data_IF_842643477514
#
_entry.id   IF_842643477514
#
_cell.length_a   1.000
_cell.length_b   1.000
_cell.length_c   1.000
_cell.angle_alpha   90.00
_cell.angle_beta   90.00
_cell.angle_gamma   90.00
#
_symmetry.space_group_name_H-M   'P 1'
#
loop_
_entity.id
_entity.type
_entity.pdbx_description
1 polymer ?
#
# COMPACT_ATOMS: atom_id res chain seq x y z
N UNK A 1 -10.96 22.12 0.40
CA UNK A 1 -11.29 20.72 -0.47
C UNK A 1 -10.55 21.42 -1.75
N UNK A 2 -10.16 20.92 -3.11
CA UNK A 2 -9.33 21.10 -4.49
C UNK A 2 -10.56 21.02 -5.55
N UNK A 3 -10.83 22.35 -6.32
CA UNK A 3 -11.37 21.86 -7.39
C UNK A 3 -10.64 21.79 -8.57
N UNK A 4 -10.75 20.30 -9.20
CA UNK A 4 -10.19 20.04 -10.31
C UNK A 4 -10.77 19.97 -12.01
N UNK A 5 -9.89 20.51 -12.14
CA UNK A 5 -10.69 20.44 -13.60
C UNK A 5 -9.75 20.19 -14.85
N UNK A 6 -10.34 18.55 -15.63
CA UNK A 6 -9.55 17.94 -16.44
C UNK A 6 -9.79 18.29 -17.69
N UNK A 7 -9.04 19.14 -18.70
CA UNK A 7 -9.13 19.82 -19.68
C UNK A 7 -8.87 18.47 -20.93
N UNK A 8 -7.98 18.12 -20.62
CA UNK A 8 -7.32 16.92 -21.70
C UNK A 8 -6.56 16.38 -20.89
N UNK A 9 -6.66 14.48 -21.31
CA UNK A 9 -5.85 13.59 -21.06
C UNK A 9 -4.60 13.59 -21.08
N UNK A 10 -3.22 13.06 -21.24
CA UNK A 10 -1.97 12.63 -21.18
C UNK A 10 -2.41 11.57 -22.49
N UNK A 11 -1.75 11.34 -23.83
CA UNK A 11 -1.74 10.60 -24.79
C UNK A 11 -0.63 10.18 -25.05
N UNK A 12 -0.79 8.98 -25.20
CA UNK A 12 1.14 8.72 -26.05
C UNK A 12 0.92 8.54 -27.81
N UNK A 13 1.83 8.60 -28.01
CA UNK A 13 2.29 8.82 -29.31
C UNK A 13 2.18 7.35 -30.64
N UNK A 14 0.95 7.78 -31.66
CA UNK A 14 0.84 6.37 -32.56
C UNK A 14 1.52 6.56 -33.42
N UNK A 15 2.13 5.30 -34.37
CA UNK A 15 2.44 5.49 -36.26
C UNK A 15 1.67 4.16 -36.23
N UNK A 16 1.10 4.28 -37.72
CA UNK A 16 0.51 3.12 -38.43
C UNK A 16 1.19 2.67 -39.39
N UNK A 17 1.42 1.93 -39.82
CA UNK A 17 1.51 1.19 -41.34
C UNK A 17 0.79 1.12 -42.29
N UNK A 18 1.79 1.17 -43.55
CA UNK A 18 0.44 1.25 -44.83
C UNK A 18 0.06 0.21 -44.39
N UNK A 19 -1.07 0.38 -45.01
CA UNK A 19 -2.47 -0.55 -45.03
C UNK A 19 -1.49 -1.90 -45.70
N UNK A 20 -1.68 -3.35 -45.35
CA UNK A 20 -1.40 -4.30 -46.38
C UNK A 20 -2.75 -5.67 -46.46
N UNK A 21 -3.04 -6.27 -47.61
CA UNK A 21 -3.73 -6.82 -47.63
C UNK A 21 -4.62 -7.85 -46.81
N UNK A 22 -3.89 -8.05 -45.92
CA UNK A 22 -4.58 -8.62 -44.89
C UNK A 22 -3.25 -8.94 -43.23
N UNK A 23 -4.02 -9.23 -42.47
CA UNK A 23 -3.34 -9.29 -41.30
C UNK A 23 -1.77 -10.85 -40.94
N UNK A 24 -2.31 -11.33 -42.65
CA UNK A 24 -1.53 -12.57 -42.90
C UNK A 24 -0.25 -12.10 -43.94
N UNK A 25 -0.82 -11.03 -44.57
CA UNK A 25 0.79 -10.86 -45.07
C UNK A 25 1.70 -10.24 -45.23
N UNK A 26 2.68 -11.08 -45.43
CA UNK A 26 4.30 -11.76 -45.12
C UNK A 26 5.10 -10.62 -45.51
N UNK A 27 5.54 -9.98 -44.84
CA UNK A 27 6.60 -8.98 -44.94
C UNK A 27 8.45 -9.59 -45.02
N UNK A 28 9.40 -8.91 -45.89
CA UNK A 28 10.44 -9.33 -46.13
C UNK A 28 10.84 -9.39 -44.16
N UNK A 29 12.10 -10.48 -44.36
CA UNK A 29 12.86 -10.85 -42.95
C UNK A 29 14.01 -9.55 -43.10
N UNK A 30 14.28 -8.99 -41.99
CA UNK A 30 15.25 -8.25 -41.83
C UNK A 30 15.29 -7.63 -39.65
N UNK A 31 15.69 -6.48 -39.84
CA UNK A 31 15.81 -6.30 -38.36
C UNK A 31 15.19 -4.94 -38.08
N UNK A 32 14.16 -4.64 -37.25
CA UNK A 32 13.61 -3.46 -36.74
C UNK A 32 14.02 -3.04 -35.66
N UNK A 33 14.51 -1.55 -35.67
CA UNK A 33 14.96 -0.91 -34.47
C UNK A 33 13.53 -0.11 -34.24
N UNK A 34 13.50 0.16 -32.66
CA UNK A 34 12.81 1.31 -32.47
C UNK A 34 13.39 1.84 -31.37
N UNK A 35 13.88 3.19 -31.57
CA UNK A 35 14.36 4.53 -30.50
C UNK A 35 13.18 5.26 -30.00
N UNK A 36 13.17 5.60 -29.40
CA UNK A 36 12.45 6.71 -28.41
C UNK A 36 13.74 8.17 -28.33
N UNK A 37 13.04 9.43 -29.12
CA UNK A 37 13.64 10.19 -29.14
C UNK A 37 13.12 11.51 -29.34
N UNK A 38 13.27 12.27 -29.37
CA UNK A 38 12.57 13.82 -30.66
C UNK A 38 13.46 13.73 -31.93
N UNK A 39 12.16 14.57 -32.63
CA UNK A 39 12.53 15.17 -34.19
C UNK A 39 12.64 15.97 -34.02
N UNK A 40 13.90 17.20 -34.54
CA UNK A 40 13.31 18.79 -34.66
C UNK A 40 12.61 18.70 -36.26
N UNK A 41 12.29 20.54 -35.80
CA UNK A 41 11.00 20.62 -36.86
C UNK A 41 11.88 20.81 -37.78
N UNK A 42 10.28 20.22 -39.20
CA UNK A 42 11.02 20.20 -40.27
C UNK A 42 10.44 19.42 -40.98
N UNK A 43 9.99 18.99 -42.14
CA UNK A 43 9.43 18.40 -42.89
C UNK A 43 10.23 17.17 -44.47
N UNK A 44 11.17 16.26 -44.59
CA UNK A 44 11.61 15.64 -42.88
C UNK A 44 12.51 15.94 -41.97
N UNK A 45 12.02 15.75 -40.87
CA UNK A 45 13.12 16.22 -39.56
C UNK A 45 14.30 15.79 -39.73
N UNK A 46 15.32 16.43 -40.22
CA UNK A 46 16.76 15.89 -40.30
C UNK A 46 17.53 15.47 -39.43
N UNK A 47 16.91 15.44 -38.03
CA UNK A 47 18.28 15.42 -36.96
C UNK A 47 17.08 14.35 -35.69
N UNK A 48 17.42 13.24 -35.64
CA UNK A 48 16.59 12.30 -34.97
C UNK A 48 17.28 12.18 -33.62
N UNK A 49 16.96 13.34 -32.02
CA UNK A 49 17.54 12.75 -30.57
C UNK A 49 17.26 11.42 -29.80
N UNK A 50 18.16 11.08 -29.73
CA UNK A 50 17.83 10.31 -28.29
C UNK A 50 17.00 9.97 -26.64
N UNK A 51 16.32 9.74 -26.81
CA UNK A 51 15.63 10.57 -25.33
C UNK A 51 16.87 9.70 -24.45
N UNK A 52 16.95 10.45 -23.02
CA UNK A 52 17.95 10.46 -22.56
C UNK A 52 17.66 9.40 -21.28
N UNK A 53 18.45 8.16 -21.17
CA UNK A 53 18.12 7.16 -20.91
C UNK A 53 17.95 5.98 -21.26
N UNK A 54 17.06 6.59 -22.53
CA UNK A 54 16.94 5.11 -23.20
C UNK A 54 17.59 4.49 -24.31
N UNK A 55 17.43 3.49 -24.40
CA UNK A 55 18.79 2.73 -25.69
C UNK A 55 17.59 2.11 -26.43
N UNK A 56 18.21 2.26 -28.23
CA UNK A 56 17.71 1.33 -29.28
C UNK A 56 17.59 0.14 -28.87
N UNK A 57 16.13 -0.60 -29.24
CA UNK A 57 15.51 -1.91 -29.17
C UNK A 57 15.46 -2.57 -30.61
N UNK A 58 16.51 -3.36 -31.11
CA UNK A 58 16.15 -4.26 -32.38
C UNK A 58 15.55 -5.53 -32.04
N UNK A 59 14.86 -5.61 -33.01
CA UNK A 59 13.56 -7.01 -33.08
C UNK A 59 14.33 -7.30 -34.28
N UNK A 60 14.51 -8.90 -34.16
CA UNK A 60 15.06 -9.53 -35.32
C UNK A 60 13.85 -10.05 -35.71
N UNK A 61 12.90 -9.45 -37.40
CA UNK A 61 12.21 -10.38 -37.92
C UNK A 61 12.84 -12.12 -38.83
N UNK A 62 12.73 -13.04 -38.07
CA UNK A 62 13.78 -14.05 -38.99
C UNK A 62 12.24 -14.51 -39.72
N UNK A 63 12.89 -15.85 -40.85
CA UNK A 63 12.54 -16.14 -41.61
C UNK A 63 11.34 -17.28 -40.94
N UNK A 64 9.94 -16.83 -41.52
CA UNK A 64 8.64 -17.66 -40.53
C UNK A 64 8.24 -16.95 -39.55
N UNK A 65 8.46 -15.58 -39.07
CA UNK A 65 7.91 -14.12 -38.26
C UNK A 65 7.56 -13.50 -39.30
N UNK A 66 7.50 -13.46 -40.30
CA UNK A 66 7.05 -12.29 -41.30
C UNK A 66 5.70 -11.67 -41.39
N UNK A 67 4.76 -12.12 -41.02
CA UNK A 67 3.42 -12.13 -40.46
C UNK A 67 3.16 -10.72 -39.63
N UNK A 68 1.89 -9.94 -39.87
CA UNK A 68 2.00 -8.62 -38.82
C UNK A 68 1.58 -9.36 -37.58
N UNK A 69 0.67 -10.68 -37.46
CA UNK A 69 1.01 -10.88 -36.34
C UNK A 69 1.85 -11.53 -35.46
N UNK A 70 2.87 -12.00 -36.10
CA UNK A 70 4.15 -12.40 -35.32
C UNK A 70 4.83 -11.24 -35.24
N UNK A 71 5.03 -10.06 -36.04
CA UNK A 71 5.99 -8.69 -35.96
C UNK A 71 5.26 -8.41 -34.52
N UNK A 72 4.17 -8.37 -34.88
CA UNK A 72 3.09 -7.71 -33.18
C UNK A 72 3.49 -8.12 -32.17
N UNK A 73 3.83 -9.45 -31.92
CA UNK A 73 3.93 -10.29 -30.88
C UNK A 73 5.42 -10.05 -30.39
N UNK A 74 6.47 -9.95 -31.29
CA UNK A 74 7.72 -9.67 -30.95
C UNK A 74 7.89 -8.70 -31.04
N UNK A 75 7.33 -7.49 -31.48
CA UNK A 75 7.01 -6.11 -30.48
C UNK A 75 7.33 -5.97 -29.18
N UNK A 76 5.79 -6.73 -28.78
CA UNK A 76 5.13 -6.65 -27.70
C UNK A 76 6.08 -7.40 -26.86
N UNK A 77 6.64 -8.58 -26.83
CA UNK A 77 7.50 -9.45 -26.12
C UNK A 77 8.99 -8.59 -26.03
N UNK A 78 9.27 -7.44 -27.01
CA UNK A 78 10.92 -7.13 -27.06
C UNK A 78 11.02 -5.47 -25.71
N UNK A 79 9.48 -5.51 -25.13
CA UNK A 79 9.75 -4.20 -24.21
C UNK A 79 10.22 -3.04 -24.39
N UNK A 80 10.45 -2.61 -25.98
CA UNK A 80 10.95 -1.79 -26.66
C UNK A 80 10.20 -0.09 -26.11
N UNK A 81 9.14 -0.31 -24.71
CA UNK A 81 8.41 1.12 -24.39
C UNK A 81 6.92 1.43 -25.44
N UNK A 82 6.75 0.61 -26.47
CA UNK A 82 5.98 0.84 -27.21
C UNK A 82 4.72 -0.75 -27.04
N UNK A 83 3.64 -0.52 -27.49
CA UNK A 83 2.82 -1.67 -27.64
C UNK A 83 2.58 -1.27 -29.30
N UNK A 84 2.56 -2.78 -30.07
CA UNK A 84 1.91 -2.79 -31.19
C UNK A 84 0.51 -3.44 -30.80
N UNK A 85 -0.38 -3.23 -31.52
CA UNK A 85 -1.27 -3.81 -32.27
C UNK A 85 -1.84 -3.91 -33.44
N UNK A 86 -2.45 -4.81 -33.75
CA UNK A 86 -2.76 -4.50 -35.68
C UNK A 86 -4.40 -4.08 -35.41
N UNK A 87 -4.55 -3.52 -36.64
CA UNK A 87 -6.01 -2.63 -37.07
C UNK A 87 -6.54 -2.84 -38.17
N UNK A 88 -7.81 -3.77 -38.47
CA UNK A 88 -8.35 -3.98 -39.55
C UNK A 88 -9.37 -3.51 -40.33
N UNK A 89 -9.30 -2.77 -41.09
CA UNK A 89 -10.69 -2.25 -41.99
C UNK A 89 -11.19 -2.87 -43.32
N UNK A 90 -11.89 -2.60 -43.64
CA UNK A 90 -12.15 -2.76 -45.47
C UNK A 90 -11.30 -2.56 -46.27
N UNK A 91 -10.12 -1.91 -45.96
CA UNK A 91 -9.18 -1.36 -47.21
C UNK A 91 -7.73 -2.02 -46.44
N UNK A 92 -7.64 -3.35 -45.39
CA UNK A 92 -6.63 -4.20 -45.67
C UNK A 92 -6.36 -3.83 -43.55
N UNK A 93 -5.43 -5.07 -43.40
CA UNK A 93 -4.59 -4.62 -42.00
C UNK A 93 -3.37 -3.52 -42.35
N UNK A 94 -3.33 -3.11 -40.66
CA UNK A 94 -2.26 -1.86 -40.39
C UNK A 94 -1.50 -2.32 -39.03
N UNK A 95 -0.24 -2.33 -39.06
CA UNK A 95 0.43 -2.14 -37.78
C UNK A 95 0.03 -1.21 -37.39
N UNK A 96 -0.20 -1.15 -36.01
CA UNK A 96 -0.59 0.07 -34.93
C UNK A 96 1.02 -0.06 -33.96
N UNK A 97 1.11 1.11 -33.88
CA UNK A 97 2.43 1.27 -32.53
C UNK A 97 2.14 2.33 -31.69
N UNK A 98 1.93 2.10 -30.47
CA UNK A 98 1.47 3.03 -29.42
C UNK A 98 2.51 3.18 -28.23
N UNK A 99 3.30 4.84 -28.23
CA UNK A 99 4.51 4.31 -26.70
C UNK A 99 3.65 4.25 -25.80
N UNK A 100 4.00 3.76 -24.80
CA UNK A 100 3.77 3.85 -23.41
C UNK A 100 3.84 4.87 -22.72
N UNK A 101 5.25 5.91 -23.35
CA UNK A 101 4.92 7.20 -22.33
C UNK A 101 4.16 8.05 -23.16
N UNK A 102 3.60 8.61 -22.55
CA UNK A 102 2.10 10.13 -22.69
C UNK A 102 2.83 11.06 -23.31
N UNK A 103 3.84 11.54 -22.91
CA UNK A 103 4.90 12.59 -23.40
C UNK A 103 4.88 13.05 -24.79
N UNK A 104 5.46 14.39 -25.10
CA UNK A 104 6.37 14.13 -25.93
C UNK A 104 7.66 13.91 -26.18
N UNK A 105 8.43 13.08 -25.56
CA UNK A 105 9.51 12.81 -25.96
C UNK A 105 9.20 11.17 -26.44
N UNK A 106 9.14 10.80 -27.44
CA UNK A 106 8.45 9.66 -27.58
C UNK A 106 7.68 9.83 -29.35
N UNK A 107 8.81 10.56 -30.34
CA UNK A 107 8.70 10.20 -31.58
C UNK A 107 8.67 8.95 -32.83
N UNK A 108 7.81 8.60 -32.76
CA UNK A 108 7.36 7.48 -34.16
C UNK A 108 7.60 8.17 -35.00
N UNK A 109 7.66 7.86 -36.21
CA UNK A 109 7.31 8.44 -37.41
C UNK A 109 6.06 8.61 -37.97
N UNK A 110 5.57 9.43 -37.46
CA UNK A 110 4.30 10.51 -37.16
C UNK A 110 3.01 9.72 -37.93
N UNK A 111 1.89 9.28 -37.25
CA UNK A 111 0.44 9.36 -37.31
C UNK A 111 -0.53 9.66 -36.59
N UNK A 112 -0.45 10.01 -35.24
CA UNK A 112 -1.17 11.21 -34.13
C UNK A 112 0.27 11.87 -33.30
N UNK A 113 0.81 12.67 -32.70
CA UNK A 113 1.22 13.26 -32.16
C UNK A 113 1.40 13.01 -30.07
N UNK A 114 2.26 12.74 -29.53
CA UNK A 114 1.72 12.85 -27.94
C UNK A 114 1.24 13.97 -27.53
N UNK A 115 0.42 14.07 -26.17
CA UNK A 115 -0.12 15.34 -26.09
C UNK A 115 0.04 15.11 -24.30
N UNK A 116 0.14 16.16 -23.52
CA UNK A 116 0.76 16.07 -22.16
C UNK A 116 -0.83 16.26 -21.63
N UNK A 117 -1.02 15.93 -20.35
CA UNK A 117 -2.72 16.62 -19.56
C UNK A 117 -2.45 17.64 -19.10
N UNK A 118 -3.74 18.18 -19.69
CA UNK A 118 -3.92 19.41 -18.76
C UNK A 118 -5.06 19.65 -18.22
N UNK A 119 -4.86 20.08 -16.97
CA UNK A 119 -5.50 20.54 -16.17
C UNK A 119 -5.55 22.06 -15.27
N UNK A 120 -6.45 22.14 -14.01
CA UNK A 120 -6.42 23.31 -13.45
C UNK A 120 -7.05 22.33 -12.11
N UNK A 121 -6.11 23.19 -11.11
CA UNK A 121 -6.41 22.73 -9.56
C UNK A 121 -6.64 24.31 -8.60
N UNK A 122 -8.06 24.72 -8.08
CA UNK A 122 -8.34 25.98 -7.98
C UNK A 122 -7.92 26.74 -8.66
N UNK A 123 -8.48 26.89 -10.29
CA UNK A 123 -8.17 27.99 -10.95
C UNK A 123 -6.71 28.02 -11.47
N UNK A 124 -5.53 27.27 -10.80
CA UNK A 124 -4.28 27.03 -11.03
C UNK A 124 -3.96 26.42 -12.25
N UNK A 125 -3.51 26.40 -13.50
CA UNK A 125 -3.36 25.83 -14.82
C UNK A 125 -2.07 24.51 -14.92
N UNK A 126 -1.87 24.00 -14.68
CA UNK A 126 -1.19 22.80 -14.69
C UNK A 126 -0.88 21.62 -15.93
N UNK A 127 0.11 21.07 -16.28
CA UNK A 127 0.33 20.27 -17.58
C UNK A 127 1.35 19.26 -16.50
N UNK A 128 0.80 18.08 -17.42
CA UNK A 128 1.77 16.66 -16.64
C UNK A 128 1.92 15.64 -18.23
N UNK A 129 3.06 15.25 -18.05
CA UNK A 129 3.46 14.17 -18.84
C UNK A 129 2.82 12.87 -18.63
N UNK A 130 1.54 12.71 -17.72
CA UNK A 130 1.65 11.39 -16.85
C UNK A 130 -0.05 11.78 -16.44
N UNK A 131 -0.47 10.50 -16.67
CA UNK A 131 -2.28 10.79 -16.03
C UNK A 131 -2.39 10.36 -14.45
N UNK A 132 -1.07 10.15 -13.90
CA UNK A 132 -0.93 10.12 -12.57
C UNK A 132 0.09 11.09 -12.01
N UNK A 133 -0.63 11.71 -11.11
CA UNK A 133 -0.32 13.20 -10.45
C UNK A 133 0.15 12.71 -9.02
N UNK A 134 1.34 12.63 -8.56
CA UNK A 134 2.18 12.56 -7.31
C UNK A 134 2.40 13.71 -6.43
N UNK A 135 3.04 14.76 -6.95
CA UNK A 135 3.53 16.13 -6.51
C UNK A 135 3.08 17.03 -6.96
N UNK A 136 1.96 16.88 -7.00
CA UNK A 136 0.74 18.65 -7.05
C UNK A 136 0.37 18.80 -6.32
N UNK A 137 -0.52 18.36 -5.56
CA UNK A 137 -0.94 18.52 -4.11
C UNK A 137 -0.15 17.75 -3.15
N UNK A 138 0.29 18.58 -2.00
CA UNK A 138 1.39 17.83 -1.04
C UNK A 138 0.36 16.47 -0.51
N UNK A 139 0.89 15.43 -0.22
CA UNK A 139 -0.01 14.58 0.26
C UNK A 139 -1.20 13.44 -0.68
N UNK A 140 -1.23 13.72 -1.18
CA UNK A 140 -2.17 13.57 -2.35
C UNK A 140 -1.37 13.00 -3.89
N UNK A 141 -1.91 11.79 -4.04
CA UNK A 141 -1.69 11.51 -5.56
C UNK A 141 -3.05 10.92 -6.34
N UNK A 142 -3.41 11.85 -7.57
CA UNK A 142 -4.60 12.39 -8.48
C UNK A 142 -4.21 11.16 -9.65
N UNK A 143 -5.36 10.41 -9.90
CA UNK A 143 -5.73 9.56 -11.13
C UNK A 143 -6.36 10.09 -12.05
N UNK A 144 -6.04 10.63 -13.17
CA UNK A 144 -6.50 11.35 -14.46
C UNK A 144 -7.64 10.48 -15.18
N UNK A 145 -8.80 10.15 -14.94
CA UNK A 145 -9.52 9.10 -15.56
C UNK A 145 -10.12 9.39 -17.00
N UNK A 146 -10.85 10.63 -16.97
CA UNK A 146 -11.64 11.23 -18.16
C UNK A 146 -11.42 12.74 -17.91
N UNK A 147 -11.93 13.67 -19.11
CA UNK A 147 -11.97 15.00 -19.03
C UNK A 147 -13.25 14.97 -18.84
N UNK A 148 -13.52 16.30 -18.00
CA UNK A 148 -14.51 16.80 -17.05
C UNK A 148 -15.31 17.79 -17.61
N UNK A 149 -16.30 18.46 -18.03
CA UNK A 149 -17.03 19.42 -18.53
C UNK A 149 -16.95 20.92 -17.01
N UNK A 150 -16.88 20.40 -16.26
CA UNK A 150 -16.97 21.13 -15.11
C UNK A 150 -16.25 21.03 -13.78
N UNK A 151 -15.74 21.69 -13.09
CA UNK A 151 -14.89 21.19 -11.20
C UNK A 151 -15.33 20.31 -10.88
N UNK A 152 -14.46 19.12 -10.78
CA UNK A 152 -14.67 18.00 -9.57
C UNK A 152 -14.30 18.84 -8.45
N UNK A 153 -15.02 18.77 -7.28
CA UNK A 153 -14.60 18.58 -5.65
C UNK A 153 -14.06 17.49 -5.22
N UNK A 154 -13.20 17.91 -4.69
CA UNK A 154 -12.04 16.81 -3.82
C UNK A 154 -12.17 17.22 -2.80
N UNK A 155 -12.30 16.61 -1.61
CA UNK A 155 -12.65 17.12 -0.15
C UNK A 155 -11.91 15.96 0.32
N UNK A 156 -10.94 16.31 0.90
CA UNK A 156 -9.87 15.74 1.90
C UNK A 156 -10.32 15.69 3.45
N UNK A 157 -10.49 14.20 3.78
CA UNK A 157 -10.95 14.45 5.27
C UNK A 157 -10.25 13.28 6.15
N UNK A 158 -10.42 13.81 7.79
CA UNK A 158 -9.84 13.31 8.41
C UNK A 158 -10.49 11.34 8.72
N UNK A 159 -9.99 10.31 8.22
CA UNK A 159 -10.41 9.17 8.58
C UNK A 159 -10.66 8.11 9.77
N UNK A 160 -11.60 8.99 10.98
CA UNK A 160 -11.97 8.67 12.17
C UNK A 160 -12.18 7.06 11.92
N UNK A 161 -12.99 6.66 10.95
CA UNK A 161 -13.12 5.47 11.01
C UNK A 161 -12.17 3.99 11.28
N UNK A 162 -10.97 4.03 10.12
CA UNK A 162 -10.06 3.54 10.28
C UNK A 162 -9.43 3.27 11.63
N UNK A 163 -9.44 4.95 12.10
CA UNK A 163 -9.08 5.11 13.48
C UNK A 163 -9.39 4.37 14.74
N UNK A 164 -11.16 4.10 14.65
CA UNK A 164 -11.66 3.40 15.32
C UNK A 164 -11.90 1.74 15.51
N UNK A 165 -11.35 1.38 14.02
CA UNK A 165 -11.23 0.07 13.98
C UNK A 165 -10.63 -0.73 14.32
N UNK A 166 -8.92 0.36 14.44
CA UNK A 166 -7.91 -0.21 14.72
C UNK A 166 -7.84 -0.23 16.23
N UNK A 167 -8.66 0.67 16.68
CA UNK A 167 -9.20 0.74 18.24
C UNK A 167 -9.56 -0.37 19.01
N UNK A 168 -10.94 -0.75 18.22
CA UNK A 168 -11.70 -1.86 18.29
C UNK A 168 -11.07 -3.68 18.02
N UNK A 169 -10.10 -3.35 17.25
CA UNK A 169 -9.20 -4.76 17.02
C UNK A 169 -8.45 -5.08 17.74
N UNK A 170 -7.46 -3.85 18.48
CA UNK A 170 -6.78 -4.02 19.78
C UNK A 170 -7.54 -4.29 20.83
N UNK A 171 -8.57 -3.94 21.33
CA UNK A 171 -9.55 -4.43 22.01
C UNK A 171 -10.46 -5.63 21.91
N UNK A 172 -10.37 -5.97 20.66
CA UNK A 172 -10.87 -7.55 20.05
C UNK A 172 -9.58 -8.42 21.00
N UNK A 173 -8.09 -8.34 19.99
CA UNK A 173 -7.09 -8.35 20.59
C UNK A 173 -6.42 -9.06 21.97
N UNK A 174 -6.91 -7.76 22.88
CA UNK A 174 -6.79 -8.14 24.00
C UNK A 174 -7.99 -8.69 25.15
N UNK A 175 -8.96 -8.36 24.61
CA UNK A 175 -10.27 -9.35 24.94
C UNK A 175 -9.98 -11.13 25.05
N UNK A 176 -9.66 -11.45 23.74
CA UNK A 176 -9.35 -12.67 23.16
C UNK A 176 -7.97 -13.64 24.57
N UNK A 177 -6.90 -12.51 24.33
CA UNK A 177 -5.99 -12.95 25.38
C UNK A 177 -6.63 -13.18 26.77
N UNK A 178 -6.88 -12.15 27.03
CA UNK A 178 -7.60 -11.73 28.30
C UNK A 178 -8.56 -13.13 29.00
N UNK A 179 -9.09 -13.45 27.44
CA UNK A 179 -10.17 -14.68 28.17
C UNK A 179 -9.37 -15.65 27.90
N UNK A 180 -8.23 -15.91 26.68
CA UNK A 180 -7.44 -17.47 27.27
C UNK A 180 -6.99 -17.39 27.80
N UNK A 181 -6.31 -16.26 28.86
CA UNK A 181 -5.61 -16.38 30.19
C UNK A 181 -6.44 -17.02 31.16
N UNK A 182 -7.54 -16.32 31.34
CA UNK A 182 -8.93 -16.88 32.17
C UNK A 182 -9.22 -18.43 32.07
N UNK A 183 -9.61 -19.06 30.77
CA UNK A 183 -9.61 -20.13 30.48
C UNK A 183 -8.51 -21.06 31.37
N UNK A 184 -6.99 -20.75 30.71
CA UNK A 184 -5.91 -21.79 30.83
C UNK A 184 -5.50 -21.55 32.14
N UNK A 185 -5.78 -20.70 33.39
CA UNK A 185 -5.87 -20.37 34.62
C UNK A 185 -6.75 -20.78 35.60
N UNK A 186 -8.21 -21.07 35.05
CA UNK A 186 -9.34 -21.17 35.98
C UNK A 186 -9.53 -22.50 36.63
N UNK A 187 -10.13 -23.04 38.07
CA UNK A 187 -10.63 -23.92 37.93
C UNK A 187 -11.82 -24.16 37.77
N UNK A 188 -12.38 -25.36 37.31
CA UNK A 188 -13.74 -25.57 37.46
C UNK A 188 -14.22 -26.51 38.62
N UNK A 189 -14.85 -25.85 39.92
CA UNK A 189 -15.50 -26.40 40.66
C UNK A 189 -16.32 -27.68 39.90
N UNK A 190 -17.21 -27.04 39.43
CA UNK A 190 -18.28 -28.24 38.61
C UNK A 190 -17.54 -29.62 38.03
N UNK A 191 -16.75 -29.54 37.21
CA UNK A 191 -16.24 -31.04 36.74
C UNK A 191 -14.75 -30.59 37.46
N UNK A 192 -14.45 -30.27 38.17
CA UNK A 192 -13.09 -30.56 39.19
C UNK A 192 -11.88 -30.60 38.26
N UNK A 193 -12.00 -30.07 37.16
CA UNK A 193 -10.72 -29.97 36.18
C UNK A 193 -10.33 -28.70 36.32
N UNK A 194 -8.65 -28.45 36.22
CA UNK A 194 -7.51 -27.52 36.01
C UNK A 194 -6.99 -27.16 34.96
N UNK A 195 -7.16 -25.67 34.57
CA UNK A 195 -7.14 -25.34 33.58
C UNK A 195 -5.36 -25.52 33.07
N UNK A 196 -4.92 -25.43 32.07
CA UNK A 196 -3.18 -26.16 31.74
C UNK A 196 -2.08 -25.88 32.99
N UNK A 197 -2.49 -24.19 32.32
CA UNK A 197 -1.83 -23.33 33.27
C UNK A 197 -2.05 -22.80 34.71
N UNK A 198 -3.24 -23.69 35.31
CA UNK A 198 -3.60 -23.37 36.87
C UNK A 198 -2.82 -23.27 38.05
N UNK A 199 -2.18 -21.71 38.29
CA UNK A 199 -1.42 -21.88 39.65
C UNK A 199 0.37 -21.29 38.77
N UNK A 200 0.69 -20.65 37.81
CA UNK A 200 1.03 -20.55 36.72
C UNK A 200 1.00 -19.09 37.39
N UNK A 201 2.49 -18.66 37.92
CA UNK A 201 2.72 -17.39 38.34
C UNK A 201 3.21 -16.63 36.97
N UNK A 202 3.60 -16.75 35.99
CA UNK A 202 4.13 -15.57 34.69
C UNK A 202 3.35 -15.76 34.26
N UNK A 203 2.01 -16.75 33.72
CA UNK A 203 1.02 -16.49 33.92
C UNK A 203 0.48 -15.23 34.10
N UNK A 204 -0.21 -15.25 35.95
CA UNK A 204 -0.88 -14.21 36.75
C UNK A 204 0.13 -12.93 36.19
N UNK A 205 1.62 -13.12 36.37
CA UNK A 205 2.55 -11.87 36.38
C UNK A 205 2.26 -10.93 35.04
N UNK A 206 1.91 -11.72 33.71
CA UNK A 206 1.59 -11.19 32.42
C UNK A 206 0.66 -10.21 32.55
N UNK A 207 -0.77 -11.37 33.19
CA UNK A 207 -1.80 -10.82 33.01
C UNK A 207 -1.84 -8.94 34.57
N UNK A 208 -1.57 -9.25 35.01
CA UNK A 208 -0.88 -8.14 35.62
C UNK A 208 -0.42 -7.10 35.87
N UNK A 209 1.02 -7.41 34.49
CA UNK A 209 1.57 -6.39 34.01
C UNK A 209 0.52 -5.57 33.02
N UNK A 210 -0.07 -6.48 31.91
CA UNK A 210 -1.28 -6.17 30.70
C UNK A 210 -1.79 -4.80 31.51
N UNK A 211 -2.69 -5.45 33.23
CA UNK A 211 -3.24 -4.43 33.90
C UNK A 211 -2.83 -3.33 34.54
N UNK A 212 -1.31 -3.63 34.71
CA UNK A 212 -0.71 -2.42 35.19
C UNK A 212 -0.69 -1.01 33.78
N UNK A 213 -0.34 -1.39 32.84
CA UNK A 213 -0.09 -0.55 32.21
C UNK A 213 -1.46 0.27 31.95
N UNK A 214 -2.61 -0.50 31.75
CA UNK A 214 -3.56 0.33 31.95
C UNK A 214 -3.97 1.27 32.92
N UNK A 215 -3.79 1.19 34.03
CA UNK A 215 -3.92 1.64 34.63
C UNK A 215 -3.00 2.66 35.45
N UNK A 216 -2.01 3.14 34.58
CA UNK A 216 -0.90 3.90 35.10
C UNK A 216 -0.97 5.15 34.39
N UNK A 217 -0.95 6.26 35.07
CA UNK A 217 -1.35 7.53 34.22
C UNK A 217 -0.23 7.73 33.33
N UNK A 218 -0.73 8.85 32.16
CA UNK A 218 -0.24 9.29 30.88
C UNK A 218 0.05 10.88 31.09
N UNK A 219 0.97 11.35 31.00
CA UNK A 219 1.55 12.61 30.47
C UNK A 219 1.74 13.03 28.83
N UNK A 220 1.34 11.97 28.29
CA UNK A 220 1.50 12.05 26.58
C UNK A 220 0.21 13.43 26.19
N UNK A 221 -0.91 13.42 26.67
CA UNK A 221 -1.73 13.96 26.40
C UNK A 221 -2.16 14.84 27.13
N UNK A 222 -2.28 16.08 26.75
CA UNK A 222 -2.54 17.17 27.72
C UNK A 222 -4.10 17.75 27.60
N UNK A 223 -4.76 16.23 26.77
CA UNK A 223 -6.67 16.49 27.00
C UNK A 223 -6.76 15.23 27.63
N UNK A 224 -5.95 13.65 27.60
CA UNK A 224 -6.12 12.60 28.65
C UNK A 224 -5.19 12.25 29.18
N UNK A 225 -5.09 11.66 30.80
CA UNK A 225 -4.30 10.89 31.08
C UNK A 225 -4.46 9.49 31.03
N UNK A 226 -5.75 9.12 31.05
CA UNK A 226 -6.20 8.19 31.18
C UNK A 226 -6.61 7.19 29.78
N UNK A 227 -6.67 6.02 29.26
CA UNK A 227 -7.47 5.25 28.86
C UNK A 227 -9.16 4.89 28.87
N UNK A 228 -9.46 5.12 30.11
CA UNK A 228 -10.92 5.60 30.71
C UNK A 228 -11.25 6.68 29.98
N UNK A 229 -10.87 7.64 29.96
CA UNK A 229 -11.54 9.02 30.08
C UNK A 229 -11.51 9.15 28.21
N UNK A 230 -10.69 8.32 27.15
CA UNK A 230 -10.94 8.02 25.68
C UNK A 230 -11.94 6.94 25.84
N UNK A 231 -12.98 6.39 26.88
CA UNK A 231 -13.79 5.28 27.14
C UNK A 231 -12.88 3.83 26.88
N UNK A 232 -11.84 3.59 26.61
CA UNK A 232 -11.43 2.24 26.68
C UNK A 232 -11.18 2.11 28.79
N UNK A 233 -12.17 1.19 28.99
CA UNK A 233 -12.40 0.73 30.60
C UNK A 233 -12.43 -0.77 30.48
N UNK A 234 -11.25 -1.07 31.88
CA UNK A 234 -11.04 -2.01 32.18
C UNK A 234 -12.13 -2.88 32.93
N UNK A 235 -12.78 -4.02 32.82
CA UNK A 235 -13.89 -4.66 33.20
C UNK A 235 -13.77 -5.49 34.54
N UNK A 236 -14.23 -5.73 35.45
CA UNK A 236 -13.90 -6.74 36.82
C UNK A 236 -13.22 -8.05 36.20
N UNK A 237 -13.88 -8.64 34.99
CA UNK A 237 -13.38 -9.79 34.33
C UNK A 237 -12.13 -9.91 33.75
N UNK A 238 -11.10 -8.64 33.96
CA UNK A 238 -9.83 -8.32 33.41
C UNK A 238 -10.11 -7.96 31.65
N UNK A 239 -11.27 -8.14 31.16
CA UNK A 239 -11.43 -7.54 29.83
C UNK A 239 -11.65 -5.65 29.86
N UNK A 240 -11.72 -5.36 28.27
CA UNK A 240 -11.83 -4.19 27.83
C UNK A 240 -12.98 -4.21 27.26
N UNK A 241 -13.67 -2.70 27.58
CA UNK A 241 -14.71 -2.32 27.03
C UNK A 241 -14.63 -1.25 26.55
N UNK A 242 -15.39 -1.21 25.44
CA UNK A 242 -15.53 0.26 24.34
C UNK A 242 -16.50 1.15 24.84
N UNK A 243 -16.27 2.42 25.57
CA UNK A 243 -17.16 3.19 25.86
C UNK A 243 -17.86 4.00 24.47
N UNK A 244 -18.18 3.37 23.41
CA UNK A 244 -18.66 4.11 22.21
C UNK A 244 -18.52 6.05 22.18
N UNK A 245 -19.49 6.33 22.38
CA UNK A 245 -19.65 7.65 22.88
C UNK A 245 -18.53 8.65 23.21
N UNK A 246 -17.72 8.14 24.21
CA UNK A 246 -16.18 8.24 24.55
C UNK A 246 -15.22 8.35 23.84
N UNK A 247 -15.20 7.17 22.78
CA UNK A 247 -14.58 7.02 21.86
C UNK A 247 -14.64 7.85 20.76
N UNK A 248 -15.99 7.86 20.05
CA UNK A 248 -16.45 8.83 19.28
C UNK A 248 -15.86 10.30 19.84
N UNK A 249 -16.48 10.64 20.61
CA UNK A 249 -15.79 12.53 21.22
C UNK A 249 -14.13 12.28 21.31
N UNK A 250 -13.24 11.30 21.22
CA UNK A 250 -11.88 11.35 21.64
C UNK A 250 -11.72 11.15 19.73
N UNK A 251 -12.10 10.46 19.00
CA UNK A 251 -11.75 10.68 17.80
C UNK A 251 -12.11 12.49 16.55
N UNK A 252 -12.51 13.03 17.53
CA UNK A 252 -13.30 14.45 17.23
C UNK A 252 -11.65 14.94 17.56
N UNK A 253 -11.08 14.60 18.52
CA UNK A 253 -9.19 15.21 18.37
C UNK A 253 -8.07 14.17 18.08
N UNK A 254 -7.93 13.97 16.94
CA UNK A 254 -7.03 12.73 16.52
C UNK A 254 -5.62 13.24 17.28
N UNK A 255 -5.01 14.88 17.25
CA UNK A 255 -3.51 15.27 17.38
C UNK A 255 -3.48 14.12 18.78
N UNK A 256 -4.42 14.36 20.06
CA UNK A 256 -4.45 14.29 21.20
C UNK A 256 -4.54 12.81 21.27
N UNK A 257 -5.10 12.43 20.82
CA UNK A 257 -5.63 10.80 20.09
C UNK A 257 -4.23 9.67 19.98
N UNK A 258 -3.73 10.75 18.96
CA UNK A 258 -2.56 9.83 18.50
C UNK A 258 -1.24 10.39 19.49
N UNK A 259 -1.09 11.06 20.34
CA UNK A 259 -0.27 11.34 21.38
C UNK A 259 -0.45 10.33 22.75
N UNK A 260 -1.96 10.38 22.74
CA UNK A 260 -1.91 9.38 24.06
C UNK A 260 -1.68 7.94 23.65
N UNK A 261 -2.00 7.29 22.77
CA UNK A 261 -1.67 5.75 22.15
C UNK A 261 -0.53 5.78 21.66
N UNK A 262 0.48 6.65 21.17
CA UNK A 262 1.36 6.49 20.07
C UNK A 262 2.67 7.34 20.45
N UNK A 263 2.69 8.64 21.60
CA UNK A 263 3.84 9.18 21.76
C UNK A 263 4.98 8.33 22.11
N UNK A 264 5.92 8.81 21.17
CA UNK A 264 7.35 8.47 21.62
C UNK A 264 7.48 9.21 22.70
N UNK A 265 8.77 8.35 23.86
CA UNK A 265 9.16 9.21 24.50
C UNK A 265 10.31 8.26 25.26
N UNK A 266 11.12 9.13 26.07
CA UNK A 266 12.16 7.87 26.96
C UNK A 266 11.80 7.73 28.18
N UNK A 267 10.21 8.37 28.74
CA UNK A 267 9.88 8.79 29.68
C UNK A 267 8.20 7.15 29.60
N UNK A 268 7.90 6.81 30.79
CA UNK A 268 7.01 5.76 30.68
C UNK A 268 6.19 6.48 30.66
N UNK A 269 5.81 7.54 31.39
CA UNK A 269 4.54 8.41 31.50
C UNK A 269 4.55 9.18 30.35
N UNK A 270 5.35 9.05 29.74
CA UNK A 270 5.55 10.38 27.97
C UNK A 270 5.18 9.41 27.03
N UNK A 271 5.09 8.09 27.38
CA UNK A 271 5.11 7.18 26.07
C UNK A 271 3.27 6.58 25.90
N UNK A 272 2.89 6.91 24.97
CA UNK A 272 2.01 6.46 24.31
C UNK A 272 1.24 4.96 24.82
N UNK A 273 -0.01 4.73 25.42
CA UNK A 273 -0.50 3.30 25.20
C UNK A 273 0.13 1.96 25.06
N UNK A 274 -0.20 2.41 23.38
CA UNK A 274 -0.30 1.27 22.72
C UNK A 274 1.39 0.75 22.62
N UNK A 275 2.60 1.49 22.31
CA UNK A 275 3.69 1.78 22.81
C UNK A 275 4.23 1.03 24.12
N UNK A 276 3.52 1.05 25.03
CA UNK A 276 3.63 0.14 26.76
C UNK A 276 3.26 -0.66 26.22
N UNK A 277 2.25 -1.17 25.34
CA UNK A 277 1.73 -2.42 25.17
C UNK A 277 2.73 -3.36 24.33
N UNK A 278 3.50 -2.52 23.40
CA UNK A 278 4.34 -3.28 22.38
C UNK A 278 5.28 -3.35 23.06
N UNK A 279 5.81 -2.75 23.79
CA UNK A 279 7.40 -2.88 24.62
C UNK A 279 6.58 -3.84 26.05
N UNK A 280 5.60 -4.49 26.10
CA UNK A 280 5.69 -5.43 26.74
C UNK A 280 5.70 -6.35 26.36
N UNK A 281 4.92 -6.67 24.92
CA UNK A 281 4.88 -7.95 24.24
C UNK A 281 6.11 -8.39 23.87
N UNK A 282 7.02 -7.02 23.41
CA UNK A 282 8.37 -7.39 22.55
C UNK A 282 9.59 -8.06 23.67
N UNK A 283 9.08 -7.30 25.62
CA UNK A 283 9.90 -8.01 26.42
C UNK A 283 9.12 -9.19 26.79
N UNK A 284 8.08 -10.07 26.84
CA UNK A 284 7.46 -11.40 26.66
C UNK A 284 8.04 -12.26 25.67
N UNK A 285 7.78 -11.72 23.86
CA UNK A 285 8.34 -12.67 23.09
C UNK A 285 9.43 -12.85 23.03
N UNK A 286 10.66 -11.81 23.64
CA UNK A 286 12.04 -11.98 23.37
C UNK A 286 12.39 -13.13 23.55
N UNK A 287 13.61 -13.21 23.06
CA UNK A 287 14.78 -14.71 23.09
C UNK A 287 15.00 -15.06 24.51
N UNK A 288 15.34 -13.77 25.38
CA UNK A 288 15.29 -13.81 27.08
C UNK A 288 13.67 -13.65 27.84
N UNK A 289 12.84 -13.36 26.75
CA UNK A 289 11.25 -13.35 27.67
C UNK A 289 10.92 -14.43 28.27
N UNK A 290 9.72 -13.76 29.01
CA UNK A 290 9.39 -14.71 30.06
C UNK A 290 8.54 -16.09 29.52
N UNK A 291 8.46 -16.14 28.48
CA UNK A 291 7.80 -17.67 27.61
C UNK A 291 8.99 -18.45 27.64
N UNK A 292 10.13 -18.32 26.09
CA UNK A 292 10.70 -18.83 26.29
C UNK A 292 11.74 -19.32 27.39
N UNK A 293 12.08 -18.92 27.98
CA UNK A 293 12.82 -18.77 29.65
C UNK A 293 12.11 -19.82 30.90
N UNK A 294 10.75 -19.87 30.39
CA UNK A 294 9.34 -21.10 31.18
C UNK A 294 9.90 -22.38 30.38
N UNK A 295 9.66 -21.84 29.39
CA UNK A 295 9.28 -23.23 28.33
C UNK A 295 10.93 -24.26 27.65
N UNK A 296 11.66 -23.33 28.13
CA UNK A 296 13.23 -24.08 28.60
C UNK A 296 13.44 -24.68 29.65
N UNK A 297 13.18 -24.08 31.00
CA UNK A 297 12.61 -24.76 32.31
C UNK A 297 12.02 -25.87 32.73
N UNK A 298 11.10 -26.29 31.57
CA UNK A 298 10.56 -26.91 31.27
C UNK A 298 10.61 -28.01 31.06
N UNK A 299 11.22 -28.23 29.51
CA UNK A 299 11.95 -28.53 29.00
C UNK A 299 13.40 -29.46 29.15
N UNK A 300 13.80 -28.85 30.08
CA UNK A 300 14.82 -29.43 31.00
C UNK A 300 14.50 -29.74 32.19
N UNK A 301 13.45 -29.63 33.04
CA UNK A 301 12.82 -30.60 33.74
C UNK A 301 12.18 -31.77 33.19
N UNK A 302 11.87 -32.17 32.29
CA UNK A 302 11.43 -33.03 31.69
C UNK A 302 12.63 -34.17 31.02
N UNK A 303 13.78 -33.01 30.86
CA UNK A 303 15.05 -33.88 30.21
C UNK A 303 15.35 -34.70 31.56
N UNK A 304 15.46 -33.96 33.05
CA UNK A 304 15.88 -34.23 34.21
C UNK A 304 15.12 -35.60 34.42
N UNK A 305 14.05 -35.37 34.44
CA UNK A 305 12.90 -36.62 34.99
C UNK A 305 13.34 -38.15 34.76
N UNK A 306 12.81 -37.64 32.73
CA UNK A 306 13.63 -38.69 31.33
C UNK A 306 14.38 -39.60 31.97
N UNK A 307 16.36 -38.75 32.50
CA UNK A 307 17.37 -39.34 32.90
C UNK A 307 17.18 -39.97 34.24
N UNK A 308 16.42 -39.53 35.38
CA UNK A 308 16.14 -40.43 36.70
C UNK A 308 15.40 -41.48 36.10
N UNK A 309 14.39 -41.59 35.64
CA UNK A 309 13.75 -42.91 35.02
C UNK A 309 14.40 -43.80 34.19
N UNK A 310 15.47 -43.68 33.51
CA UNK A 310 16.11 -44.54 33.11
C UNK A 310 17.48 -44.77 33.96
#
# INVERSE_FOLDING_TARGET
>A
SYAIHVQRLATGQTVSSTPLASSAATLSAGTLTIELGTYGSGSPAADFTNKTGSSPVTIDIGAGDTSLASIRDKINSAGAGVVATIVSDASGARLSLRSNATAADSPMARTASAVNAALSINGIALTSASNTLTDVVDGLTVNLLKTTAADVDVSVATDTATVKTAITDFVSAFNTLASFIKTQTAYNADSKTAGALQGDQSTLALQSQLRSVLNEGSSASSSWSRLSEIGLTLKADGTLDTGGAKLDNALANLPELKKLLSADSSTSAGTGFVRRFKNLADAALGTEGVFETRSAGIRASVERNSKSQD
#
